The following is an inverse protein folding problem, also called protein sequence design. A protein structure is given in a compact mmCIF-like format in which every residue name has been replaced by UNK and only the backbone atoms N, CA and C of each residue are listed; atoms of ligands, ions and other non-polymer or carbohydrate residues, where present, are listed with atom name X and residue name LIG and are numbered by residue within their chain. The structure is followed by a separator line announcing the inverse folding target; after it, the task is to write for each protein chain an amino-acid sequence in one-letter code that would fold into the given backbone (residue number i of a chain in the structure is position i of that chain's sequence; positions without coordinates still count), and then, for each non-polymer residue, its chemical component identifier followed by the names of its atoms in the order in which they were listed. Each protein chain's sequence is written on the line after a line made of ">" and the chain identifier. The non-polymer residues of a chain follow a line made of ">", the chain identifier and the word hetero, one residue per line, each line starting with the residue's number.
data_IF_922952969279
#
_entry.id   IF_922952969279
#
_cell.length_a   1.000
_cell.length_b   1.000
_cell.length_c   1.000
_cell.angle_alpha   90.00
_cell.angle_beta   90.00
_cell.angle_gamma   90.00
#
_symmetry.space_group_name_H-M   'P 1'
#
loop_
_entity.id
_entity.type
_entity.pdbx_description
1 polymer ?
#
# COMPACT_ATOMS: atom_id res chain seq x y z
N UNK A 1 15.60 -2.19 4.78
CA UNK A 1 14.31 -2.19 4.92
C UNK A 1 13.51 -3.20 4.29
N UNK A 2 12.76 -4.35 4.88
CA UNK A 2 12.04 -5.24 4.50
C UNK A 2 10.28 -4.48 4.18
N UNK A 3 9.65 -4.20 2.82
CA UNK A 3 8.23 -3.69 3.13
C UNK A 3 7.36 -4.76 2.31
N UNK A 4 6.24 -5.02 3.64
CA UNK A 4 5.05 -5.43 2.81
C UNK A 4 4.39 -4.87 2.23
N UNK A 5 3.64 -4.53 1.24
CA UNK A 5 2.59 -3.63 0.58
C UNK A 5 1.13 -4.37 1.30
N UNK A 6 -0.12 -3.52 1.57
CA UNK A 6 -1.25 -4.44 1.51
C UNK A 6 -2.28 -3.50 0.87
N UNK A 7 -3.46 -4.05 0.12
CA UNK A 7 -4.54 -3.36 -0.56
C UNK A 7 -5.08 -4.19 -0.35
N UNK A 8 -5.90 -3.17 0.78
CA UNK A 8 -7.57 -4.02 1.62
C UNK A 8 -8.61 -3.50 0.11
N UNK A 9 -9.59 -4.74 -0.82
CA UNK A 9 -10.15 -5.00 -1.85
C UNK A 9 -11.58 -4.94 -1.41
N UNK A 10 -12.36 -4.49 -2.00
CA UNK A 10 -13.70 -4.83 -2.14
C UNK A 10 -14.65 -4.15 -3.72
N UNK A 11 -14.93 -5.39 -4.21
CA UNK A 11 -14.98 -5.61 -5.29
C UNK A 11 -14.82 -4.83 -6.32
N UNK A 12 -13.09 -5.22 -6.61
CA UNK A 12 -11.83 -4.65 -7.13
C UNK A 12 -12.62 -4.38 -8.96
N UNK A 13 -12.17 -3.16 -9.57
CA UNK A 13 -12.57 -3.44 -10.73
C UNK A 13 -11.27 -3.67 -11.92
N UNK A 14 -11.37 -3.43 -13.03
CA UNK A 14 -10.50 -4.16 -14.08
C UNK A 14 -9.17 -3.82 -13.92
N UNK A 15 -9.22 -2.21 -13.40
CA UNK A 15 -7.60 -1.56 -13.52
C UNK A 15 -7.16 -2.26 -12.37
N UNK A 16 -7.54 -2.77 -11.34
CA UNK A 16 -6.41 -3.39 -10.48
C UNK A 16 -5.39 -3.89 -10.63
N UNK A 17 -4.83 -4.67 -11.53
CA UNK A 17 -3.53 -5.09 -12.25
C UNK A 17 -2.65 -3.92 -12.46
N UNK A 18 -3.05 -3.23 -13.51
CA UNK A 18 -2.76 -1.92 -13.80
C UNK A 18 -2.16 -1.32 -12.39
N UNK A 19 -2.84 -1.14 -11.40
CA UNK A 19 -2.87 0.21 -10.40
C UNK A 19 -1.86 -0.98 -9.73
N UNK A 20 -1.67 -2.10 -9.20
CA UNK A 20 -0.69 -3.09 -8.73
C UNK A 20 0.97 -2.98 -9.30
N UNK A 21 0.76 -2.74 -10.58
CA UNK A 21 2.14 -3.07 -11.40
C UNK A 21 2.90 -1.36 -11.04
N UNK A 22 2.01 -0.39 -10.99
CA UNK A 22 2.88 0.32 -10.72
C UNK A 22 3.93 0.70 -9.38
N UNK A 23 3.43 -0.24 -8.68
CA UNK A 23 4.46 -0.16 -7.24
C UNK A 23 5.26 -1.44 -6.72
N UNK A 24 4.49 -2.74 -7.42
CA UNK A 24 4.71 -4.17 -7.20
C UNK A 24 5.98 -4.47 -7.49
N UNK A 25 7.35 -4.17 -7.92
CA UNK A 25 8.39 -4.66 -8.28
C UNK A 25 9.58 -3.64 -7.44
N UNK A 26 8.75 -3.30 -6.44
CA UNK A 26 9.72 -2.00 -5.61
C UNK A 26 9.23 -2.35 -4.32
N UNK A 27 8.22 -3.61 -4.10
CA UNK A 27 7.91 -4.09 -2.95
C UNK A 27 8.29 -5.65 -2.58
N UNK A 28 8.38 -6.14 -1.17
CA UNK A 28 9.07 -7.74 -1.07
C UNK A 28 7.85 -8.58 -1.37
N UNK A 29 6.72 -8.28 -0.69
CA UNK A 29 5.08 -8.41 -1.45
C UNK A 29 3.98 -7.90 -1.13
N UNK A 30 3.09 -8.11 -1.61
CA UNK A 30 1.74 -7.53 -1.50
C UNK A 30 1.19 -8.62 -1.00
N UNK A 31 0.17 -7.88 0.04
CA UNK A 31 -1.19 -8.78 0.61
C UNK A 31 -2.12 -8.12 0.19
N UNK A 32 -3.21 -8.91 -0.62
CA UNK A 32 -3.93 -8.70 -1.32
C UNK A 32 -5.28 -9.02 -0.13
N UNK A 33 -5.79 -8.22 0.72
CA UNK A 33 -6.92 -8.27 1.52
C UNK A 33 -8.34 -8.41 1.23
N UNK A 34 -8.84 -9.60 0.95
CA UNK A 34 -10.49 -9.01 -0.02
C UNK A 34 -11.69 -9.16 0.72
N UNK A 35 -12.02 -8.30 1.17
CA UNK A 35 -13.37 -7.53 2.01
C UNK A 35 -14.51 -8.09 1.00
N UNK A 36 -14.47 -8.62 -0.34
CA UNK A 36 -15.79 -8.73 -1.19
C UNK A 36 -16.98 -9.96 -0.60
N UNK A 37 -18.10 -9.81 -0.21
CA UNK A 37 -18.71 -10.87 0.63
C UNK A 37 -19.21 -11.85 -0.94
N UNK A 38 -18.61 -13.03 -0.71
CA UNK A 38 -18.41 -14.00 -1.52
C UNK A 38 -17.15 -14.45 -2.96
N UNK A 39 -16.28 -13.19 -2.64
CA UNK A 39 -15.53 -13.12 -3.11
C UNK A 39 -14.48 -14.19 -2.95
N UNK A 40 -13.47 -14.18 -3.92
CA UNK A 40 -11.81 -15.81 -3.55
C UNK A 40 -11.11 -14.74 -4.97
N UNK A 41 -10.17 -15.66 -4.56
CA UNK A 41 -8.86 -14.86 -5.43
C UNK A 41 -8.98 -15.60 -6.98
N UNK A 42 -9.85 -16.81 -7.57
CA UNK A 42 -10.07 -16.75 -8.82
C UNK A 42 -11.08 -15.84 -9.50
N UNK A 43 -11.58 -15.09 -8.75
CA UNK A 43 -12.34 -13.80 -9.17
C UNK A 43 -11.78 -12.52 -9.40
N UNK A 44 -10.69 -12.39 -8.95
CA UNK A 44 -9.71 -10.83 -9.27
C UNK A 44 -9.37 -10.95 -10.57
N UNK A 45 -9.58 -9.53 -11.00
CA UNK A 45 -8.78 -8.97 -12.15
C UNK A 45 -7.48 -9.10 -12.36
N UNK A 46 -6.58 -10.12 -11.94
CA UNK A 46 -5.30 -9.59 -12.05
C UNK A 46 -4.68 -10.54 -12.88
N UNK A 47 -5.31 -10.85 -14.11
CA UNK A 47 -4.68 -10.83 -15.52
C UNK A 47 -3.54 -9.80 -16.03
N UNK A 48 -2.65 -10.08 -16.38
CA UNK A 48 -0.94 -8.64 -16.16
C UNK A 48 -0.39 -8.12 -15.47
N UNK A 49 -0.91 -9.17 -14.20
CA UNK A 49 0.10 -8.56 -13.19
C UNK A 49 1.64 -9.41 -13.45
N UNK A 50 2.55 -8.22 -13.55
CA UNK A 50 3.86 -9.03 -13.96
C UNK A 50 4.87 -9.85 -12.89
N UNK A 51 4.43 -9.75 -11.31
CA UNK A 51 5.21 -10.14 -10.53
C UNK A 51 4.02 -10.83 -9.54
N UNK A 52 3.06 -11.96 -10.25
CA UNK A 52 2.20 -12.67 -9.54
C UNK A 52 2.64 -13.43 -8.26
N UNK A 53 3.97 -14.31 -8.19
CA UNK A 53 4.77 -14.67 -7.50
C UNK A 53 4.66 -13.54 -6.26
N UNK A 54 4.51 -12.36 -5.82
CA UNK A 54 4.87 -11.10 -4.87
C UNK A 54 3.57 -11.67 -4.44
N UNK A 55 2.20 -11.84 -5.08
CA UNK A 55 1.11 -11.93 -4.17
C UNK A 55 0.80 -12.57 -3.26
N UNK A 56 -0.09 -12.19 -2.45
CA UNK A 56 -0.27 -13.04 -0.82
C UNK A 56 -1.80 -12.71 -0.94
N UNK A 57 -2.29 -13.95 -1.39
CA UNK A 57 -4.34 -13.62 -0.86
C UNK A 57 -4.89 -13.74 0.33
N UNK A 58 -5.27 -12.95 0.77
CA UNK A 58 -6.17 -13.54 2.30
C UNK A 58 -7.55 -12.68 2.08
N UNK A 59 -8.73 -13.70 2.45
CA UNK A 59 -10.00 -13.07 2.77
C UNK A 59 -10.78 -14.25 3.66
N UNK A 60 -12.55 -14.02 3.62
CA UNK A 60 -12.92 -14.69 4.73
C UNK A 60 -14.15 -14.88 3.62
N UNK A 61 -14.66 -14.43 2.54
CA UNK A 61 -15.93 -14.20 1.93
C UNK A 61 -16.67 -13.38 3.09
N UNK A 62 -16.21 -12.48 3.39
CA UNK A 62 -17.15 -11.46 3.86
C UNK A 62 -17.04 -10.16 4.12
N UNK A 63 -17.13 -8.74 4.05
CA UNK A 63 -16.66 -7.69 4.73
C UNK A 63 -16.37 -7.44 6.14
N UNK A 64 -14.88 -7.40 6.70
CA UNK A 64 -15.01 -7.23 8.03
C UNK A 64 -14.47 -6.62 8.58
N UNK A 65 -14.60 -5.21 7.52
CA UNK A 65 -14.25 -3.96 7.82
C UNK A 65 -12.55 -3.79 7.45
N UNK A 66 -12.40 -2.22 7.26
CA UNK A 66 -10.94 -2.12 6.78
C UNK A 66 -9.61 -2.04 7.59
N UNK A 67 -10.71 -2.13 9.25
CA UNK A 67 -9.62 -2.11 10.51
C UNK A 67 -9.42 -3.15 10.37
N UNK A 68 -10.29 -4.41 10.71
CA UNK A 68 -9.73 -5.75 10.66
C UNK A 68 -8.57 -6.40 9.82
N UNK A 69 -8.94 -5.97 8.47
CA UNK A 69 -7.69 -6.12 7.37
C UNK A 69 -6.15 -5.82 7.38
N UNK A 70 -6.35 -4.47 7.99
CA UNK A 70 -4.86 -3.56 8.54
C UNK A 70 -4.66 -4.50 10.11
N UNK A 71 -5.51 -5.04 10.57
CA UNK A 71 -4.44 -5.38 11.84
C UNK A 71 -4.08 -6.93 11.57
N UNK A 72 -5.05 -7.52 10.31
CA UNK A 72 -4.75 -8.90 10.11
C UNK A 72 -2.98 -8.34 9.36
N UNK A 73 -2.74 -7.54 8.19
CA UNK A 73 -1.36 -7.07 7.45
C UNK A 73 -0.67 -6.81 8.40
N UNK A 74 -0.52 -5.87 9.34
CA UNK A 74 0.48 -5.76 10.77
C UNK A 74 0.88 -6.90 11.69
N UNK A 75 -0.12 -8.08 11.79
CA UNK A 75 -0.37 -9.62 12.67
C UNK A 75 0.65 -10.32 11.50
N UNK A 76 0.39 -10.45 9.93
CA UNK A 76 1.37 -11.13 8.82
C UNK A 76 2.62 -10.32 8.28
N UNK A 77 2.93 -8.91 8.53
CA UNK A 77 3.91 -8.68 8.67
C UNK A 77 5.38 -8.95 9.41
N UNK A 78 4.66 -9.00 10.89
CA UNK A 78 5.25 -9.17 12.34
C UNK A 78 5.96 -10.52 12.08
N UNK A 79 4.87 -11.41 12.03
CA UNK A 79 4.91 -12.99 11.53
C UNK A 79 6.18 -13.43 10.68
N UNK A 80 6.43 -12.91 9.19
CA UNK A 80 7.42 -12.81 8.15
C UNK A 80 8.29 -11.85 8.35
N UNK A 81 8.89 -11.08 9.32
CA UNK A 81 9.90 -10.30 9.94
C UNK A 81 10.01 -9.53 8.59
N UNK A 82 8.64 -8.75 8.18
CA UNK A 82 8.91 -7.39 8.03
C UNK A 82 9.04 -5.83 8.43
N UNK A 83 9.46 -5.01 7.76
CA UNK A 83 10.17 -3.79 8.77
C UNK A 83 9.29 -2.70 8.28
N UNK A 84 8.24 -2.96 7.59
CA UNK A 84 7.68 -1.62 7.00
C UNK A 84 6.41 -2.01 6.56
N UNK A 85 4.90 -1.44 6.47
CA UNK A 85 3.88 -1.94 6.20
C UNK A 85 3.83 -0.37 5.49
N UNK A 86 3.41 -0.55 3.92
CA UNK A 86 2.92 0.26 3.03
C UNK A 86 1.20 -0.46 2.84
N UNK A 87 0.45 0.99 3.28
CA UNK A 87 -0.96 0.85 2.46
C UNK A 87 -1.38 1.30 1.77
N UNK A 88 -2.45 0.80 0.96
CA UNK A 88 -2.67 1.59 0.11
C UNK A 88 -4.39 0.78 -0.76
N UNK A 89 -4.72 2.01 -1.41
CA UNK A 89 -6.76 1.62 -1.36
C UNK A 89 -6.10 0.98 -3.19
N UNK A 90 -6.96 0.48 -3.23
CA UNK A 90 -7.51 -0.91 -4.55
C UNK A 90 -6.95 -0.15 -6.03
N UNK A 91 -7.76 1.13 -6.11
CA UNK A 91 -7.69 2.21 -6.64
C UNK A 91 -6.25 3.57 -6.86
N UNK A 92 -5.56 2.77 -5.74
CA UNK A 92 -4.05 3.64 -6.00
C UNK A 92 -3.15 3.36 -7.16
N UNK A 93 -2.54 4.31 -7.42
CA UNK A 93 -1.63 3.87 -8.45
C UNK A 93 -0.19 5.08 -8.38
N UNK A 94 0.94 4.25 -8.49
CA UNK A 94 1.79 5.76 -8.56
C UNK A 94 2.25 6.38 -9.99
N UNK A 95 2.54 7.34 -10.41
CA UNK A 95 2.88 7.73 -11.34
C UNK A 95 4.64 7.12 -11.94
N UNK A 96 4.73 7.01 -13.19
CA UNK A 96 6.25 6.76 -13.15
C UNK A 96 7.68 6.85 -12.89
N UNK A 97 8.03 6.35 -11.78
CA UNK A 97 9.21 6.99 -10.99
C UNK A 97 8.76 7.18 -9.86
N UNK A 98 7.77 7.98 -9.21
CA UNK A 98 7.39 8.79 -8.15
C UNK A 98 7.42 7.76 -6.77
N UNK A 99 7.29 6.53 -7.28
CA UNK A 99 7.34 5.24 -6.12
C UNK A 99 8.62 5.02 -5.94
N UNK A 100 9.83 4.75 -6.86
CA UNK A 100 11.11 4.71 -6.51
C UNK A 100 11.60 5.83 -5.85
N UNK A 101 11.30 7.42 -6.07
CA UNK A 101 11.84 8.16 -5.82
C UNK A 101 11.12 8.34 -4.03
N UNK A 102 10.17 8.22 -3.56
CA UNK A 102 9.43 7.86 -2.50
C UNK A 102 10.08 6.98 -1.44
N UNK A 103 10.57 6.00 -2.06
CA UNK A 103 11.26 4.99 -1.30
C UNK A 103 12.69 5.72 -1.16
N UNK A 104 13.96 5.95 -1.78
CA UNK A 104 14.70 6.88 -1.72
C UNK A 104 14.51 7.79 -0.94
N UNK A 105 13.79 8.32 -0.91
CA UNK A 105 13.00 9.46 0.39
C UNK A 105 13.26 8.91 1.95
N UNK A 106 12.40 8.08 1.42
CA UNK A 106 12.31 6.86 3.01
C UNK A 106 13.96 6.64 3.90
N UNK A 107 14.67 5.76 3.00
CA UNK A 107 15.69 5.24 3.19
C UNK A 107 16.69 6.39 3.41
N UNK A 108 16.59 7.99 2.85
CA UNK A 108 17.53 8.67 2.75
C UNK A 108 17.72 9.11 4.40
N UNK A 109 16.01 9.37 5.23
CA UNK A 109 15.99 9.84 6.41
C UNK A 109 15.95 8.98 7.85
N UNK A 110 16.31 7.36 6.75
CA UNK A 110 16.99 6.90 8.34
C UNK A 110 16.05 6.01 8.62
N UNK A 111 16.12 4.57 9.66
CA UNK A 111 15.30 4.00 10.24
C UNK A 111 15.22 4.49 11.81
N UNK A 112 14.35 5.53 11.68
CA UNK A 112 14.02 6.07 12.53
C UNK A 112 12.69 5.19 12.98
N UNK A 113 12.41 4.75 14.23
CA UNK A 113 11.60 3.58 14.41
C UNK A 113 10.05 4.13 14.79
N UNK A 114 9.76 5.35 14.65
CA UNK A 114 8.64 6.28 14.81
C UNK A 114 8.26 7.07 13.89
N UNK A 115 8.71 7.24 12.88
CA UNK A 115 8.18 8.29 11.56
C UNK A 115 6.97 7.49 10.61
N UNK A 116 6.18 7.86 10.36
CA UNK A 116 5.25 7.61 9.30
C UNK A 116 5.12 8.07 7.95
N UNK A 117 5.79 7.87 7.17
CA UNK A 117 6.15 8.52 5.75
C UNK A 117 4.64 8.53 4.88
N UNK A 118 4.04 9.36 4.33
CA UNK A 118 2.79 9.72 3.33
C UNK A 118 3.56 10.67 2.08
N UNK A 119 2.81 9.64 1.07
CA UNK A 119 2.82 10.40 -0.16
C UNK A 119 2.25 12.02 -0.61
N UNK A 120 2.48 12.29 -1.08
CA UNK A 120 1.64 14.13 -1.65
C UNK A 120 0.72 13.18 -2.36
N UNK A 121 -0.14 13.14 -2.62
CA UNK A 121 -1.47 12.67 -3.47
C UNK A 121 -1.52 13.85 -4.74
N UNK A 122 -2.07 13.30 -5.69
CA UNK A 122 -2.69 14.35 -6.85
C UNK A 122 -4.14 13.65 -6.45
N UNK A 123 -4.80 15.09 -6.85
CA UNK A 123 -6.43 14.96 -6.50
C UNK A 123 -7.08 15.79 -7.96
N UNK A 124 -7.29 14.17 -8.77
CA UNK A 124 -7.91 14.60 -9.85
C UNK A 124 -9.45 15.96 -10.27
N UNK A 125 -10.05 15.91 -9.58
CA UNK A 125 -10.97 16.60 -9.72
C UNK A 125 -10.72 17.85 -9.13
N UNK A 126 -9.34 18.17 -8.54
CA UNK A 126 -8.73 19.54 -8.63
C UNK A 126 -7.49 20.01 -9.53
N UNK A 127 -7.36 18.60 -10.62
CA UNK A 127 -5.97 18.97 -10.92
C UNK A 127 -4.69 19.30 -10.39
N UNK A 128 -4.62 19.24 -9.21
CA UNK A 128 -3.56 19.82 -8.28
C UNK A 128 -2.97 18.72 -7.21
N UNK A 129 -2.27 18.97 -6.15
CA UNK A 129 -1.69 18.02 -5.66
C UNK A 129 -2.33 18.53 -3.91
N UNK A 130 -2.40 17.58 -2.84
CA UNK A 130 -3.01 18.03 -1.83
C UNK A 130 -2.27 19.09 -0.96
N UNK A 131 -0.99 18.50 -1.38
CA UNK A 131 0.15 19.71 -0.60
C UNK A 131 0.85 20.53 -1.59
N UNK A 132 1.41 21.76 -1.49
CA UNK A 132 2.88 22.30 -2.37
C UNK A 132 3.73 21.22 -2.64
N UNK A 133 4.14 21.44 -3.90
CA UNK A 133 4.91 20.43 -4.60
C UNK A 133 6.50 20.92 -3.97
N UNK A 134 6.85 20.38 -3.09
CA UNK A 134 8.32 20.17 -3.10
C UNK A 134 9.26 19.13 -3.18
N UNK A 135 10.67 19.43 -3.19
CA UNK A 135 11.60 18.34 -3.47
C UNK A 135 12.14 17.82 -2.14
N UNK A 136 11.60 17.96 -0.93
CA UNK A 136 12.03 17.44 -0.04
C UNK A 136 10.90 17.24 1.05
N UNK A 137 11.38 16.36 1.75
CA UNK A 137 10.09 15.69 3.27
C UNK A 137 10.17 16.98 4.17
N UNK A 138 8.83 16.76 4.40
CA UNK A 138 7.99 17.93 5.17
C UNK A 138 7.22 17.28 6.46
N UNK A 139 7.44 17.55 7.63
CA UNK A 139 6.16 17.27 8.40
C UNK A 139 4.59 18.01 8.30
N UNK A 140 3.91 16.99 8.43
CA UNK A 140 2.26 17.71 8.11
C UNK A 140 1.24 16.80 9.17
N UNK A 141 0.92 17.01 9.87
CA UNK A 141 -0.10 16.99 10.62
C UNK A 141 -1.09 15.95 10.35
N UNK A 142 -1.53 15.24 9.14
CA UNK A 142 -1.96 14.19 8.65
C UNK A 142 -1.59 14.18 7.42
N UNK A 143 -1.98 12.66 7.15
CA UNK A 143 -1.66 11.95 6.28
C UNK A 143 -2.77 11.21 5.76
N UNK A 144 -2.97 10.78 4.42
CA UNK A 144 -4.38 9.97 4.24
C UNK A 144 -3.44 8.30 4.62
N UNK A 145 -4.28 7.37 5.09
CA UNK A 145 -4.11 5.90 5.41
C UNK A 145 -3.86 5.14 3.56
N UNK A 146 -4.34 5.69 2.45
CA UNK A 146 -3.16 4.66 1.60
C UNK A 146 -1.86 5.67 1.16
N UNK A 147 -1.06 4.85 0.38
CA UNK A 147 0.27 5.28 -0.17
C UNK A 147 1.11 6.09 1.63
N UNK A 148 0.71 5.34 2.65
CA UNK A 148 1.18 5.64 3.68
C UNK A 148 2.10 4.37 3.97
N UNK A 149 3.50 4.84 4.55
CA UNK A 149 4.40 3.93 4.82
C UNK A 149 5.00 3.99 6.77
N UNK A 150 4.20 3.00 7.21
CA UNK A 150 4.37 2.66 8.76
C UNK A 150 5.71 1.67 8.88
N UNK A 151 6.36 2.26 9.75
CA UNK A 151 6.69 0.97 10.77
C UNK A 151 6.21 -0.01 11.47
N UNK A 152 6.45 -0.73 11.21
CA UNK A 152 5.66 -2.10 11.48
C UNK A 152 6.15 -2.08 13.80
N UNK A 153 7.29 -1.61 14.34
CA UNK A 153 7.60 -1.82 15.50
C UNK A 153 6.50 -0.19 16.24
N UNK A 154 5.37 0.14 15.42
CA UNK A 154 4.79 1.30 16.03
C UNK A 154 3.48 0.24 16.41
N UNK A 155 3.18 -0.74 16.14
CA UNK A 155 2.14 -1.40 16.60
C UNK A 155 2.34 -2.36 17.83
N UNK A 156 3.24 -1.93 18.54
CA UNK A 156 3.41 -2.69 19.33
C UNK A 156 2.95 -2.20 21.02
#
# INVERSE_FOLDING_TARGET
>A
MRLLAVVVLYHPGKDLAGNINSYLTQVDRLLLWDNTPGGGKEQLPLSGVIHPERLEYRGCGRNVGIGTALNDAVAYAREHGYTHLLTLDQDSYFLPGVFRDYMAAIQSYGEEKRVIFSVNYFIKSQQAPLYPVADRVDEVSSAMTSGTVYPVGLFE
#
